data_IF_274282964820
#
_entry.id   IF_274282964820
#
_cell.length_a   1.000
_cell.length_b   1.000
_cell.length_c   1.000
_cell.angle_alpha   90.00
_cell.angle_beta   90.00
_cell.angle_gamma   90.00
#
_symmetry.space_group_name_H-M   'P 1'
#
loop_
_entity.id
_entity.type
_entity.pdbx_description
1 polymer ?
#
# COMPACT_ATOMS: atom_id res chain seq x y z
N UNK A 1 0.31 -50.18 54.68
CA UNK A 1 1.17 -49.80 53.82
C UNK A 1 0.50 -49.06 52.79
N UNK A 2 0.43 -47.39 53.14
CA UNK A 2 -0.28 -46.81 51.59
C UNK A 2 0.78 -45.77 51.00
N UNK A 3 0.54 -46.69 49.93
CA UNK A 3 1.37 -45.59 48.94
C UNK A 3 0.20 -44.47 48.36
N UNK A 4 1.40 -42.80 48.60
CA UNK A 4 0.66 -41.98 48.25
C UNK A 4 1.21 -42.03 46.62
N UNK A 5 0.53 -41.69 46.10
CA UNK A 5 0.50 -41.09 44.42
C UNK A 5 1.00 -39.72 44.40
N UNK A 6 1.65 -38.90 44.26
CA UNK A 6 1.98 -37.76 44.07
C UNK A 6 1.84 -37.45 42.94
N UNK A 7 0.41 -37.11 41.83
CA UNK A 7 0.18 -36.38 41.12
C UNK A 7 1.02 -35.15 40.70
N UNK A 8 2.19 -34.58 39.66
CA UNK A 8 2.43 -33.67 39.04
C UNK A 8 1.51 -32.66 38.10
N UNK A 9 1.35 -32.16 38.37
CA UNK A 9 0.54 -31.09 37.95
C UNK A 9 1.43 -30.78 36.65
N UNK A 10 1.43 -30.75 35.25
CA UNK A 10 2.34 -29.99 34.51
C UNK A 10 1.27 -28.91 33.90
N UNK A 11 1.81 -27.56 34.28
CA UNK A 11 1.31 -26.23 34.23
C UNK A 11 1.86 -25.91 33.01
N UNK A 12 1.27 -26.11 31.28
CA UNK A 12 1.44 -25.64 30.11
C UNK A 12 1.29 -24.26 30.34
N UNK A 13 2.39 -23.42 30.51
CA UNK A 13 2.34 -21.91 30.27
C UNK A 13 2.76 -21.75 29.01
N UNK A 14 0.99 -21.55 28.32
CA UNK A 14 1.19 -20.70 26.91
C UNK A 14 1.97 -18.99 26.65
N UNK A 15 2.87 -19.58 26.34
CA UNK A 15 3.36 -17.97 25.76
C UNK A 15 2.66 -17.64 25.00
N UNK A 16 2.11 -16.71 24.57
CA UNK A 16 1.45 -15.69 24.03
C UNK A 16 2.83 -15.02 23.29
N UNK A 17 3.23 -14.94 21.97
CA UNK A 17 4.32 -14.59 21.64
C UNK A 17 3.34 -13.47 21.15
N UNK A 18 3.82 -11.79 21.16
CA UNK A 18 3.11 -11.00 20.79
C UNK A 18 3.53 -10.87 18.88
N UNK A 19 2.25 -10.81 18.89
CA UNK A 19 2.14 -10.67 17.17
C UNK A 19 2.54 -9.12 16.93
N UNK A 20 3.93 -8.98 16.16
CA UNK A 20 4.69 -7.45 16.21
C UNK A 20 4.00 -7.31 14.94
N UNK A 21 3.40 -6.27 14.29
CA UNK A 21 2.80 -5.60 13.37
C UNK A 21 4.51 -5.39 12.81
N UNK A 22 4.38 -6.28 11.42
CA UNK A 22 5.65 -5.24 10.77
C UNK A 22 5.27 -3.99 10.15
N UNK A 23 6.22 -3.26 10.83
CA UNK A 23 5.86 -1.77 10.22
C UNK A 23 7.46 -1.56 9.42
N UNK A 24 7.46 -0.87 8.39
CA UNK A 24 8.09 -0.38 7.33
C UNK A 24 7.87 1.11 6.89
N UNK A 25 8.92 2.16 7.24
CA UNK A 25 8.91 3.61 7.10
C UNK A 25 10.19 3.93 6.09
N UNK A 26 9.69 4.44 5.35
CA UNK A 26 10.74 5.52 4.56
C UNK A 26 10.26 7.04 4.51
N UNK A 27 11.22 7.60 4.08
CA UNK A 27 10.70 9.20 4.17
C UNK A 27 10.92 9.75 2.74
N UNK A 28 10.88 10.85 2.35
CA UNK A 28 11.70 11.87 1.08
C UNK A 28 12.67 11.84 1.77
N UNK A 29 13.19 13.00 0.32
CA UNK A 29 14.73 13.27 0.83
C UNK A 29 15.09 14.45 1.81
N UNK A 30 14.30 14.90 2.17
CA UNK A 30 14.37 16.22 3.25
C UNK A 30 13.60 15.79 4.29
N UNK A 31 13.66 14.51 4.56
CA UNK A 31 12.95 13.66 6.07
C UNK A 31 11.66 14.08 6.41
N UNK A 32 10.98 15.03 5.83
CA UNK A 32 9.24 15.84 6.51
C UNK A 32 8.44 15.21 6.12
N UNK A 33 8.66 14.33 4.52
CA UNK A 33 7.26 13.24 4.13
C UNK A 33 7.68 12.14 4.88
N UNK A 34 6.75 11.09 5.90
CA UNK A 34 7.22 10.20 5.81
C UNK A 34 6.08 9.11 5.42
N UNK A 35 6.20 7.71 5.03
CA UNK A 35 5.13 7.31 4.56
C UNK A 35 5.90 5.59 5.71
N UNK A 36 4.68 5.48 6.31
CA UNK A 36 4.64 3.82 6.80
C UNK A 36 3.54 2.73 6.25
N UNK A 37 4.62 1.71 6.29
CA UNK A 37 3.54 0.58 5.20
C UNK A 37 3.53 -0.37 6.68
N UNK A 38 2.36 -0.69 7.34
CA UNK A 38 1.90 -2.09 8.27
C UNK A 38 1.23 -2.80 7.71
N UNK A 39 1.75 -3.99 7.93
CA UNK A 39 0.68 -5.42 7.48
C UNK A 39 0.63 -6.30 9.08
N UNK A 40 0.11 -6.09 9.54
CA UNK A 40 -0.10 -7.24 10.82
C UNK A 40 -0.21 -8.94 10.37
N UNK A 41 -0.01 -9.66 10.60
CA UNK A 41 0.00 -11.19 10.22
C UNK A 41 -1.37 -11.10 10.20
N UNK A 42 -2.13 -11.81 9.00
CA UNK A 42 -3.39 -12.81 8.75
C UNK A 42 -4.15 -11.27 8.42
N UNK A 43 -3.77 -9.88 8.34
CA UNK A 43 -4.73 -9.07 8.32
C UNK A 43 -4.66 -8.12 6.76
N UNK A 44 -5.17 -7.05 6.46
CA UNK A 44 -4.89 -6.28 5.56
C UNK A 44 -3.49 -5.34 5.72
N UNK A 45 -2.91 -5.51 4.19
CA UNK A 45 -1.95 -4.52 4.61
C UNK A 45 -2.48 -2.71 4.30
N UNK A 46 -1.83 -1.97 4.76
CA UNK A 46 -1.97 -0.30 5.13
C UNK A 46 -1.04 0.54 4.62
N UNK A 47 -1.26 1.37 4.69
CA UNK A 47 0.00 2.74 4.85
C UNK A 47 -0.77 3.83 5.63
N UNK A 48 0.44 4.60 5.96
CA UNK A 48 0.02 6.21 6.35
C UNK A 48 1.06 7.42 6.35
N UNK A 49 0.53 8.44 5.86
CA UNK A 49 1.79 9.55 5.81
C UNK A 49 1.42 10.03 7.16
N UNK A 50 2.71 11.03 7.28
CA UNK A 50 3.07 12.54 7.95
C UNK A 50 3.92 13.06 7.47
N UNK A 51 3.77 14.46 7.42
CA UNK A 51 4.37 15.36 7.17
C UNK A 51 4.70 16.21 8.47
N UNK A 52 6.04 16.82 8.52
CA UNK A 52 7.01 17.08 9.86
C UNK A 52 5.90 16.94 11.11
N UNK A 53 5.60 15.09 11.16
CA UNK A 53 5.12 14.87 12.30
C UNK A 53 3.55 15.10 12.33
N UNK A 54 3.05 15.54 11.66
CA UNK A 54 1.86 15.75 11.33
C UNK A 54 0.88 14.78 10.74
N UNK A 55 -0.06 14.25 10.70
CA UNK A 55 -0.89 13.03 9.91
C UNK A 55 -1.59 13.90 8.60
N UNK A 56 -1.52 13.15 7.97
CA UNK A 56 -1.97 13.48 6.35
C UNK A 56 -2.81 12.93 6.20
N UNK A 57 -2.54 11.53 6.02
CA UNK A 57 -2.96 10.31 5.59
C UNK A 57 -3.27 8.85 6.78
N UNK A 58 -4.40 9.26 7.44
CA UNK A 58 -4.13 7.71 8.82
C UNK A 58 -4.33 6.10 7.62
N UNK A 59 -4.53 5.44 8.73
CA UNK A 59 -4.05 4.00 8.40
C UNK A 59 -5.24 4.03 7.07
N UNK A 60 -4.63 3.74 5.77
CA UNK A 60 -5.14 3.32 4.78
C UNK A 60 -4.93 2.22 3.68
N UNK A 61 -6.11 1.47 3.40
CA UNK A 61 -5.64 -0.13 2.75
C UNK A 61 -5.37 0.23 1.43
N UNK A 62 -4.65 -0.84 1.64
CA UNK A 62 -3.84 -1.51 0.52
C UNK A 62 -4.38 -2.77 -0.17
N UNK A 63 -4.61 -2.96 -1.29
CA UNK A 63 -4.60 -4.33 -2.18
C UNK A 63 -5.50 -4.34 -3.41
N UNK A 64 -5.27 -5.62 -4.20
CA UNK A 64 -6.11 -5.95 -5.42
C UNK A 64 -6.90 -7.25 -5.21
N UNK A 65 -8.14 -7.10 -6.22
CA UNK A 65 -8.62 -8.25 -6.21
C UNK A 65 -8.55 -8.66 -7.53
N UNK A 66 -8.14 -10.36 -7.72
CA UNK A 66 -7.51 -10.86 -9.31
C UNK A 66 -8.68 -11.95 -9.35
N UNK A 67 -8.09 -12.12 -10.95
CA UNK A 67 -8.71 -13.69 -11.32
C UNK A 67 -7.52 -15.11 -10.62
N UNK A 68 -6.89 -14.37 -10.18
CA UNK A 68 -5.28 -15.12 -9.76
C UNK A 68 -5.55 -15.58 -8.55
N UNK A 69 -5.87 -14.49 -7.49
CA UNK A 69 -6.05 -14.26 -6.05
C UNK A 69 -6.50 -12.78 -5.57
N UNK A 70 -6.51 -12.73 -4.02
CA UNK A 70 -7.35 -12.35 -3.29
C UNK A 70 -6.17 -11.29 -2.64
N UNK A 71 -5.24 -10.51 -3.43
CA UNK A 71 -4.10 -9.82 -2.23
C UNK A 71 -4.55 -8.56 -1.57
N UNK A 72 -5.74 -8.37 -0.82
CA UNK A 72 -6.70 -7.46 -0.10
C UNK A 72 -6.78 -7.91 1.12
N UNK A 73 -6.55 -9.14 1.20
CA UNK A 73 -7.26 -10.01 2.81
C UNK A 73 -5.94 -11.22 2.99
N UNK A 74 -5.59 -11.32 4.50
CA UNK A 74 -4.91 -12.24 4.86
C UNK A 74 -3.36 -12.01 4.36
N UNK A 75 -3.00 -10.45 4.10
CA UNK A 75 -1.43 -10.62 3.38
C UNK A 75 -0.51 -10.40 4.61
N UNK A 76 0.95 -11.17 4.38
CA UNK A 76 2.01 -11.12 4.97
C UNK A 76 2.95 -10.44 4.18
N UNK A 77 3.62 -9.08 5.03
CA UNK A 77 4.78 -8.73 4.08
C UNK A 77 5.97 -10.03 4.31
N UNK A 78 7.04 -9.84 3.69
CA UNK A 78 7.48 -11.11 2.91
C UNK A 78 9.13 -10.13 3.09
N UNK A 79 9.32 -9.35 3.13
CA UNK A 79 10.31 -8.37 2.20
C UNK A 79 10.36 -6.67 2.21
N UNK A 80 11.63 -6.33 2.58
CA UNK A 80 11.36 -4.85 1.97
C UNK A 80 12.59 -4.30 1.46
N UNK A 81 12.77 -3.33 0.28
CA UNK A 81 14.20 -3.22 -0.17
C UNK A 81 13.93 -1.45 -0.58
N UNK A 82 15.01 -0.75 0.19
CA UNK A 82 14.84 0.64 -0.21
C UNK A 82 16.07 0.91 -1.05
N UNK A 83 15.76 2.21 -2.05
CA UNK A 83 16.45 3.04 -2.66
C UNK A 83 16.51 4.40 -3.24
N UNK A 84 17.41 5.11 -2.76
CA UNK A 84 17.53 6.65 -3.92
C UNK A 84 17.34 6.55 -5.19
N UNK A 85 16.58 7.48 -5.37
CA UNK A 85 16.53 7.97 -7.17
C UNK A 85 17.05 9.67 -7.04
N UNK A 86 17.92 9.46 -7.45
CA UNK A 86 17.94 10.95 -8.22
C UNK A 86 18.76 10.88 -9.43
N UNK A 87 17.49 11.59 -10.51
CA UNK A 87 17.53 11.47 -12.04
C UNK A 87 17.09 13.00 -12.60
N UNK A 88 17.49 13.55 -13.96
CA UNK A 88 17.04 14.21 -14.56
C UNK A 88 16.83 14.00 -15.55
N UNK A 89 15.21 14.57 -16.00
CA UNK A 89 14.78 13.97 -17.29
C UNK A 89 14.48 16.14 -17.53
N UNK A 90 14.09 15.67 -19.38
CA UNK A 90 13.46 16.74 -19.95
C UNK A 90 11.86 16.47 -20.50
N UNK A 91 11.27 17.41 -20.38
CA UNK A 91 10.14 17.90 -21.17
C UNK A 91 9.56 18.87 -21.48
N UNK A 92 9.09 18.70 -23.08
CA UNK A 92 9.39 19.90 -23.90
C UNK A 92 8.39 20.36 -24.01
N UNK A 93 7.01 20.69 -23.09
CA UNK A 93 5.36 20.82 -23.05
C UNK A 93 5.17 21.78 -21.72
N UNK A 94 6.20 21.45 -20.67
CA UNK A 94 5.57 22.35 -19.37
C UNK A 94 6.55 23.51 -18.75
N UNK A 95 6.07 24.20 -18.01
CA UNK A 95 6.84 25.08 -17.41
C UNK A 95 8.46 25.09 -16.90
N UNK A 96 9.01 23.79 -16.74
CA UNK A 96 9.79 23.32 -16.72
C UNK A 96 10.65 22.29 -18.10
N UNK A 97 11.47 22.67 -18.66
CA UNK A 97 11.61 21.99 -19.78
C UNK A 97 12.87 20.92 -18.79
N UNK A 98 13.46 21.06 -18.17
CA UNK A 98 14.48 20.42 -17.49
C UNK A 98 14.19 20.14 -15.80
N UNK A 99 13.94 18.45 -15.32
CA UNK A 99 13.41 17.97 -13.95
C UNK A 99 14.79 17.76 -13.19
N UNK A 100 14.76 18.04 -12.45
CA UNK A 100 15.63 17.21 -11.46
C UNK A 100 14.83 16.33 -10.48
N UNK A 101 14.54 15.15 -10.71
CA UNK A 101 13.45 14.41 -9.84
C UNK A 101 14.44 13.46 -8.72
N UNK A 102 14.45 14.32 -7.41
CA UNK A 102 15.04 13.40 -6.34
C UNK A 102 13.29 12.66 -5.24
N UNK A 103 14.03 11.49 -4.72
CA UNK A 103 12.67 10.34 -4.31
C UNK A 103 13.62 9.25 -3.53
N UNK A 104 13.08 9.13 -2.40
CA UNK A 104 13.29 7.44 -1.51
C UNK A 104 12.46 6.56 -2.37
N UNK A 105 12.55 5.30 -3.26
CA UNK A 105 11.64 4.24 -3.37
C UNK A 105 11.55 3.41 -2.16
N UNK A 106 10.88 2.70 -1.61
CA UNK A 106 10.47 1.34 -1.00
C UNK A 106 9.70 0.43 -1.70
N UNK A 107 10.14 -0.54 -1.86
CA UNK A 107 9.69 -1.54 -2.71
C UNK A 107 8.89 -2.68 -1.57
N UNK A 108 8.01 -2.98 -1.14
CA UNK A 108 7.57 -3.89 0.29
C UNK A 108 6.98 -5.21 -1.11
N UNK A 109 6.87 -6.48 -0.49
CA UNK A 109 7.24 -7.67 -0.58
C UNK A 109 6.32 -8.47 0.24
N UNK A 110 4.58 -8.65 -0.54
CA UNK A 110 4.02 -9.13 -0.07
C UNK A 110 3.46 -10.42 -0.55
N UNK A 111 2.87 -11.61 0.45
CA UNK A 111 2.48 -12.63 -0.21
C UNK A 111 0.92 -12.95 0.24
N UNK A 112 -0.23 -13.43 -0.45
CA UNK A 112 -1.00 -13.52 -0.04
C UNK A 112 -1.70 -15.42 0.81
N UNK A 113 -2.52 -15.51 1.85
CA UNK A 113 -2.72 -16.89 2.66
C UNK A 113 -2.44 -17.51 1.43
N UNK A 114 -2.13 -18.09 0.07
CA UNK A 114 -1.93 -18.63 -0.51
C UNK A 114 -0.23 -18.80 -0.95
N UNK A 115 0.19 -17.87 -0.69
CA UNK A 115 1.59 -18.07 -0.86
C UNK A 115 1.67 -16.74 -2.46
N UNK A 116 0.61 -16.88 -3.14
CA UNK A 116 1.31 -15.61 -4.05
C UNK A 116 1.20 -13.97 -4.02
N UNK A 117 2.55 -13.83 -4.99
CA UNK A 117 3.12 -12.72 -4.59
C UNK A 117 2.36 -11.87 -4.96
N UNK A 118 2.77 -10.25 -4.43
CA UNK A 118 1.96 -8.82 -5.31
C UNK A 118 3.53 -7.80 -4.22
N UNK A 119 3.99 -7.03 -5.43
CA UNK A 119 4.95 -6.13 -4.62
C UNK A 119 4.33 -4.72 -4.99
N UNK A 120 4.19 -3.61 -3.68
CA UNK A 120 3.70 -2.38 -3.73
C UNK A 120 5.13 -2.02 -3.66
N UNK A 121 5.41 -0.72 -4.74
CA UNK A 121 6.46 0.11 -4.55
C UNK A 121 5.90 1.36 -5.01
N UNK A 122 6.59 1.93 -3.86
CA UNK A 122 6.33 3.23 -3.57
C UNK A 122 7.62 4.26 -4.00
N UNK A 123 7.47 5.23 -3.99
CA UNK A 123 7.84 6.89 -4.11
C UNK A 123 7.96 7.58 -3.36
N UNK A 124 8.62 7.69 -2.69
CA UNK A 124 8.33 9.47 -1.81
C UNK A 124 9.50 10.25 -2.04
N UNK A 125 8.83 11.62 -2.71
CA UNK A 125 9.36 12.96 -2.79
C UNK A 125 9.42 13.48 -1.24
N UNK A 126 9.44 15.01 -1.89
CA UNK A 126 9.40 15.95 -0.54
C UNK A 126 8.19 16.34 -0.12
N UNK A 127 7.76 16.34 -1.25
CA UNK A 127 6.13 16.79 -1.20
C UNK A 127 4.58 15.98 -1.82
N UNK A 128 5.27 14.78 -2.55
CA UNK A 128 4.76 13.68 -3.17
C UNK A 128 4.62 12.26 -3.08
N UNK A 129 3.93 11.37 -3.39
CA UNK A 129 3.89 9.91 -3.07
C UNK A 129 3.24 9.70 -4.18
N UNK A 130 3.67 8.19 -4.78
CA UNK A 130 3.35 7.85 -5.65
C UNK A 130 3.65 6.26 -5.52
N UNK A 131 2.75 5.22 -5.67
CA UNK A 131 2.80 4.19 -5.46
C UNK A 131 2.29 3.13 -6.43
N UNK A 132 2.83 1.93 -7.11
CA UNK A 132 1.91 0.96 -7.95
C UNK A 132 1.86 -0.26 -7.59
N UNK A 133 1.02 -1.56 -7.73
CA UNK A 133 1.10 -2.58 -7.44
C UNK A 133 2.05 -3.45 -8.83
N UNK A 134 2.50 -4.39 -8.18
CA UNK A 134 3.32 -5.44 -9.83
C UNK A 134 3.10 -6.75 -9.34
N UNK A 135 2.58 -7.43 -9.71
CA UNK A 135 1.78 -8.58 -9.99
C UNK A 135 3.23 -9.75 -10.62
N UNK A 136 3.56 -10.71 -9.98
CA UNK A 136 4.97 -11.49 -11.30
C UNK A 136 3.75 -12.36 -11.77
N UNK A 137 4.41 -12.55 -13.15
CA UNK A 137 3.45 -13.98 -14.26
C UNK A 137 2.98 -14.87 -13.05
N UNK A 138 2.05 -15.20 -13.31
CA UNK A 138 1.30 -16.25 -13.21
C UNK A 138 1.39 -16.99 -14.39
N UNK A 139 1.80 -18.56 -14.25
CA UNK A 139 1.94 -19.47 -15.13
C UNK A 139 2.25 -19.08 -16.69
N UNK A 140 1.65 -19.36 -17.75
CA UNK A 140 2.02 -19.17 -19.27
C UNK A 140 1.14 -17.61 -19.30
N UNK A 141 0.51 -17.67 -18.76
CA UNK A 141 -0.52 -16.55 -19.69
C UNK A 141 0.01 -15.30 -19.09
N UNK A 142 0.52 -14.40 -20.10
CA UNK A 142 1.09 -12.54 -19.88
C UNK A 142 0.02 -12.02 -19.25
N UNK A 143 -1.45 -11.93 -18.81
CA UNK A 143 -2.62 -11.17 -18.89
C UNK A 143 -2.98 -11.37 -17.55
N UNK A 144 -3.73 -10.50 -16.68
CA UNK A 144 -4.33 -10.87 -15.17
C UNK A 144 -5.41 -9.52 -15.43
N UNK A 145 -7.14 -10.27 -14.69
CA UNK A 145 -8.03 -9.48 -14.49
C UNK A 145 -7.69 -9.03 -13.24
N UNK A 146 -7.97 -7.35 -12.85
CA UNK A 146 -7.90 -6.82 -11.81
C UNK A 146 -10.07 -6.90 -11.46
N UNK A 147 -10.05 -7.36 -10.80
CA UNK A 147 -11.67 -7.22 -10.39
C UNK A 147 -11.92 -6.24 -9.67
N UNK A 148 -11.50 -5.88 -8.49
CA UNK A 148 -11.47 -4.89 -7.85
C UNK A 148 -10.16 -4.07 -7.20
N UNK A 149 -10.33 -3.08 -6.77
CA UNK A 149 -9.17 -2.43 -5.78
C UNK A 149 -9.62 -1.96 -5.08
N UNK A 150 -8.85 -2.46 -3.54
CA UNK A 150 -9.06 -2.11 -2.39
C UNK A 150 -8.53 -0.85 -1.92
N UNK A 151 -7.51 -0.28 -2.64
CA UNK A 151 -6.99 0.84 -2.54
C UNK A 151 -7.80 2.29 -1.68
N UNK A 152 -7.14 2.69 -0.67
CA UNK A 152 -8.15 3.72 0.06
C UNK A 152 -7.22 4.78 -0.02
N UNK A 153 -7.46 6.28 1.03
CA UNK A 153 -7.47 7.47 1.00
C UNK A 153 -7.85 7.65 2.40
N UNK A 154 -7.76 7.27 3.51
CA UNK A 154 -8.30 7.84 4.68
C UNK A 154 -7.94 9.29 4.84
N UNK A 155 -8.73 10.12 5.07
CA UNK A 155 -8.28 11.55 5.73
C UNK A 155 -8.43 12.04 7.02
N UNK A 156 -7.55 12.72 7.38
CA UNK A 156 -8.14 13.03 9.00
C UNK A 156 -9.80 13.57 8.87
N UNK A 157 -9.87 13.54 9.68
CA UNK A 157 -11.94 13.90 10.17
C UNK A 157 -11.85 15.28 9.38
N UNK A 158 -10.85 16.54 9.82
CA UNK A 158 -11.11 17.93 9.67
C UNK A 158 -10.86 18.16 8.45
N UNK A 159 -10.25 17.47 7.46
CA UNK A 159 -9.40 17.55 6.01
C UNK A 159 -10.94 18.03 5.27
N UNK A 160 -10.41 19.17 4.68
CA UNK A 160 -10.87 19.97 3.82
C UNK A 160 -10.43 19.51 2.48
N UNK A 161 -11.58 19.30 1.44
CA UNK A 161 -10.57 18.84 -0.11
C UNK A 161 -11.48 19.41 -1.20
N UNK A 162 -11.22 20.05 -2.17
CA UNK A 162 -11.98 20.43 -3.37
C UNK A 162 -11.57 19.19 -4.44
N UNK A 163 -12.87 18.53 -4.98
CA UNK A 163 -12.88 18.07 -5.78
C UNK A 163 -14.04 18.06 -6.68
N UNK A 164 -13.56 17.46 -7.80
CA UNK A 164 -14.61 18.04 -9.32
C UNK A 164 -14.96 16.28 -9.87
N UNK A 165 -16.20 16.40 -9.47
CA UNK A 165 -16.87 15.19 -9.61
C UNK A 165 -16.91 14.82 -11.07
N UNK A 166 -16.72 13.45 -11.22
CA UNK A 166 -16.53 12.69 -13.07
C UNK A 166 -17.96 12.13 -12.79
N UNK A 167 -18.01 12.35 -14.54
CA UNK A 167 -19.33 11.65 -15.16
C UNK A 167 -18.86 10.36 -15.49
N UNK A 168 -19.76 9.35 -15.67
CA UNK A 168 -19.04 8.20 -15.55
C UNK A 168 -18.47 7.90 -17.19
N UNK A 169 -17.56 6.63 -17.03
CA UNK A 169 -16.94 6.67 -18.09
C UNK A 169 -17.59 6.73 -19.53
N UNK A 170 -17.34 7.26 -20.93
CA UNK A 170 -18.32 7.23 -21.65
C UNK A 170 -17.59 5.80 -22.62
N UNK A 171 -18.62 5.62 -22.80
CA UNK A 171 -18.43 3.95 -23.78
C UNK A 171 -19.57 4.12 -24.95
N UNK A 172 -18.82 3.93 -26.31
CA UNK A 172 -19.08 4.22 -27.74
C UNK A 172 -19.97 5.42 -27.76
N UNK A 173 -20.97 5.49 -28.79
CA UNK A 173 -21.78 6.66 -28.87
C UNK A 173 -22.45 6.82 -28.10
N UNK A 174 -22.98 6.39 -27.46
CA UNK A 174 -24.19 6.56 -26.30
C UNK A 174 -24.24 8.18 -25.36
N UNK A 175 -22.54 8.31 -25.07
CA UNK A 175 -22.68 9.56 -24.68
C UNK A 175 -22.31 10.79 -25.36
N UNK A 176 -22.57 12.08 -25.37
CA UNK A 176 -21.98 12.56 -26.78
C UNK A 176 -21.01 14.15 -25.69
N UNK A 177 -21.39 14.01 -24.42
CA UNK A 177 -20.42 15.06 -23.77
C UNK A 177 -19.26 15.20 -23.80
N UNK A 178 -18.51 15.92 -23.84
CA UNK A 178 -16.96 15.54 -24.16
C UNK A 178 -16.08 15.77 -22.57
N UNK A 179 -16.89 16.54 -21.66
CA UNK A 179 -16.51 16.88 -20.54
C UNK A 179 -16.30 15.79 -19.68
N UNK A 180 -15.94 15.73 -18.30
CA UNK A 180 -15.69 14.48 -17.33
C UNK A 180 -16.16 15.41 -16.08
N UNK A 181 -16.46 16.58 -16.29
CA UNK A 181 -16.82 17.70 -15.19
C UNK A 181 -18.33 17.61 -15.03
N UNK A 182 -18.79 17.55 -13.62
CA UNK A 182 -20.49 17.36 -13.67
C UNK A 182 -20.66 18.62 -12.14
N UNK A 183 -21.57 19.32 -12.76
CA UNK A 183 -22.17 20.70 -11.97
C UNK A 183 -22.42 20.26 -10.70
N UNK A 184 -21.82 20.70 -9.52
CA UNK A 184 -21.72 20.75 -7.98
C UNK A 184 -23.28 20.89 -7.76
#
# INVERSE_FOLDING_TARGET
MRNKLKGLAFLCMAVALPLTAQNVTVSGPDGKLQLTVSCPEGKEASYSLTYNGKQMLESSPLGLETNVGDFAKAMKLTGHKERKIDTVYTQSRIKASKIHYQANELVCAFANAKGQKMDVIFRVSNNDIAFRYTLPRQGERGSLVVNSEATGFRFPEQTTTFMCPQSDAMIGWKRTKPSYEEEY
#
